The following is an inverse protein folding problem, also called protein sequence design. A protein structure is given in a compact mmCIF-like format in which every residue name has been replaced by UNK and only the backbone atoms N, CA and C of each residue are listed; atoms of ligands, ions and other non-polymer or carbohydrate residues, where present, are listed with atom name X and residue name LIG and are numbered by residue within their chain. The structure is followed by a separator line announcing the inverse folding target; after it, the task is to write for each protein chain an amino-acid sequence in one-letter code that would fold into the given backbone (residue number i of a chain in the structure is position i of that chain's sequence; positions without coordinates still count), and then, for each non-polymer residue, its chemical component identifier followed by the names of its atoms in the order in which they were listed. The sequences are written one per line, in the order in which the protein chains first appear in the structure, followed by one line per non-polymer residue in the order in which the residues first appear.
data_IF_142330041987
#
_entry.id   IF_142330041987
#
_cell.length_a   1.000
_cell.length_b   1.000
_cell.length_c   1.000
_cell.angle_alpha   90.00
_cell.angle_beta   90.00
_cell.angle_gamma   90.00
#
_symmetry.space_group_name_H-M   'P 1'
#
loop_
_entity.id
_entity.type
_entity.pdbx_description
1 polymer ?
#
# COMPACT_ATOMS: atom_id res chain seq x y z
N UNK A 1 8.32 2.56 -28.26
CA UNK A 1 8.29 3.71 -27.81
C UNK A 1 8.56 4.31 -26.57
N UNK A 2 10.15 4.95 -26.30
CA UNK A 2 10.48 5.26 -24.91
C UNK A 2 9.91 6.86 -24.65
N UNK A 3 8.72 6.79 -23.96
CA UNK A 3 8.24 8.26 -23.50
C UNK A 3 9.53 8.86 -22.71
N UNK A 4 10.35 10.07 -23.54
CA UNK A 4 11.75 10.64 -22.93
C UNK A 4 11.33 11.97 -23.01
N UNK A 5 10.86 12.70 -21.57
CA UNK A 5 10.49 13.93 -21.10
C UNK A 5 10.30 14.18 -19.65
N UNK A 6 11.27 15.27 -18.78
CA UNK A 6 11.38 15.43 -18.02
C UNK A 6 9.79 16.10 -17.61
N UNK A 7 8.78 16.24 -18.02
CA UNK A 7 7.56 16.49 -18.60
C UNK A 7 6.76 15.24 -17.45
N UNK A 8 7.08 14.07 -17.52
CA UNK A 8 5.78 13.25 -17.24
C UNK A 8 6.18 12.86 -15.68
N UNK A 9 6.51 13.45 -14.56
CA UNK A 9 6.63 13.22 -13.60
C UNK A 9 5.96 14.15 -13.01
N UNK A 10 5.19 15.19 -13.82
CA UNK A 10 4.74 16.65 -13.91
C UNK A 10 3.39 16.86 -13.71
N UNK A 11 3.10 15.62 -14.81
CA UNK A 11 1.18 15.54 -15.15
C UNK A 11 0.28 14.73 -14.00
N UNK A 12 -0.88 15.38 -13.87
CA UNK A 12 -1.56 14.67 -13.34
C UNK A 12 -2.12 13.19 -13.67
N UNK A 13 -2.08 13.12 -15.61
CA UNK A 13 -2.78 12.18 -15.70
C UNK A 13 -2.18 12.08 -17.37
N UNK A 14 -1.96 11.18 -17.77
CA UNK A 14 -1.31 10.59 -19.38
C UNK A 14 -2.09 9.72 -19.75
N UNK A 15 -3.00 10.12 -20.73
CA UNK A 15 -3.81 9.10 -21.58
C UNK A 15 -3.13 8.17 -22.69
N UNK A 16 -2.89 7.19 -22.53
CA UNK A 16 -2.04 6.55 -23.64
C UNK A 16 -2.87 5.38 -23.95
N UNK A 17 -2.85 5.29 -25.31
CA UNK A 17 -4.02 4.64 -25.88
C UNK A 17 -2.79 3.16 -26.35
N UNK A 18 -2.95 1.84 -26.47
CA UNK A 18 -2.44 0.52 -26.80
C UNK A 18 -3.31 0.20 -27.52
N UNK A 19 -2.72 -0.25 -28.88
CA UNK A 19 -2.75 -0.29 -30.24
C UNK A 19 -3.30 -2.43 -30.30
N UNK A 20 -2.26 -2.87 -29.29
CA UNK A 20 -2.05 -4.33 -29.37
C UNK A 20 -2.54 -4.66 -27.35
N UNK A 21 -2.74 -6.19 -27.74
CA UNK A 21 -2.20 -6.71 -26.34
C UNK A 21 -1.24 -6.67 -26.12
N UNK A 22 -1.30 -6.96 -24.48
CA UNK A 22 0.45 -7.17 -24.61
C UNK A 22 0.43 -6.98 -23.03
N UNK A 23 1.88 -7.04 -22.75
CA UNK A 23 2.05 -6.41 -21.23
C UNK A 23 3.44 -4.69 -21.40
N UNK A 24 3.05 -3.95 -21.28
CA UNK A 24 3.92 -2.88 -21.50
C UNK A 24 4.63 -2.51 -19.88
N UNK A 25 6.10 -2.15 -19.99
CA UNK A 25 6.55 -1.88 -19.27
C UNK A 25 7.08 -0.30 -19.52
N UNK A 26 6.73 0.46 -18.11
CA UNK A 26 7.78 1.73 -18.13
C UNK A 26 8.26 2.12 -16.83
N UNK A 27 9.12 3.24 -17.25
CA UNK A 27 10.04 3.39 -16.06
C UNK A 27 10.41 5.32 -15.97
N UNK A 28 9.87 5.65 -14.89
CA UNK A 28 10.79 7.09 -15.04
C UNK A 28 11.61 7.09 -14.71
N UNK A 29 12.22 7.73 -15.75
CA UNK A 29 13.49 8.19 -16.03
C UNK A 29 14.59 9.01 -15.54
N UNK A 30 13.79 9.47 -14.26
CA UNK A 30 14.52 10.09 -13.01
C UNK A 30 15.16 9.34 -12.07
N UNK A 31 14.67 7.93 -11.95
CA UNK A 31 13.78 7.53 -10.86
C UNK A 31 14.19 5.74 -10.54
N UNK A 32 14.60 5.58 -12.36
CA UNK A 32 15.28 4.04 -12.25
C UNK A 32 16.31 4.03 -13.21
N UNK A 33 16.98 3.03 -12.66
CA UNK A 33 17.46 2.64 -13.16
C UNK A 33 17.45 2.08 -15.02
N UNK A 34 18.76 2.79 -16.03
CA UNK A 34 18.19 3.01 -17.50
C UNK A 34 18.21 1.51 -17.87
N UNK A 35 18.39 0.40 -17.36
CA UNK A 35 18.09 -1.27 -17.70
C UNK A 35 16.55 -1.60 -17.13
N UNK A 36 15.89 -0.57 -15.96
CA UNK A 36 14.69 -0.71 -15.75
C UNK A 36 14.60 -1.84 -14.23
N UNK A 37 15.51 -2.34 -13.81
CA UNK A 37 15.93 -3.21 -12.87
C UNK A 37 15.76 -2.48 -11.81
N UNK A 38 15.57 -1.55 -11.29
CA UNK A 38 15.58 -0.86 -10.22
C UNK A 38 14.88 0.49 -10.00
N UNK A 39 14.66 1.08 -8.74
CA UNK A 39 13.50 2.68 -9.07
C UNK A 39 12.08 2.41 -9.77
N UNK A 40 11.64 3.35 -10.01
CA UNK A 40 10.57 3.48 -10.31
C UNK A 40 9.57 3.27 -11.99
N UNK A 41 9.24 1.61 -11.74
CA UNK A 41 8.89 0.85 -12.69
C UNK A 41 7.78 0.55 -12.45
N UNK A 42 7.15 -0.10 -13.85
CA UNK A 42 5.81 -0.19 -14.04
C UNK A 42 4.97 -0.77 -14.73
N UNK A 43 3.86 -1.29 -14.77
CA UNK A 43 3.71 -2.42 -16.05
C UNK A 43 2.20 -2.28 -15.94
N UNK A 44 1.81 -2.16 -17.32
CA UNK A 44 0.68 -2.10 -17.73
C UNK A 44 0.03 -3.56 -18.68
N UNK A 45 -1.36 -3.86 -18.69
CA UNK A 45 -1.61 -5.31 -18.81
C UNK A 45 -2.70 -5.18 -19.88
N UNK A 46 -2.68 -4.71 -21.04
CA UNK A 46 -4.01 -4.50 -21.92
C UNK A 46 -4.56 -6.07 -22.92
N UNK A 47 -6.03 -6.08 -22.62
CA UNK A 47 -5.92 -6.98 -23.45
C UNK A 47 -6.44 -8.53 -22.17
N UNK A 48 -6.80 -9.54 -22.55
CA UNK A 48 -7.39 -10.34 -22.08
C UNK A 48 -6.36 -11.56 -21.98
N UNK A 49 -5.02 -11.26 -21.64
CA UNK A 49 -3.67 -12.07 -21.28
C UNK A 49 -3.80 -12.85 -19.89
N UNK A 50 -2.83 -13.87 -19.54
CA UNK A 50 -2.76 -14.49 -18.43
C UNK A 50 -1.91 -13.66 -17.68
N UNK A 51 -1.39 -12.86 -16.60
CA UNK A 51 -0.90 -11.85 -16.33
C UNK A 51 0.70 -12.83 -15.47
N UNK A 52 -0.07 -13.92 -14.82
CA UNK A 52 1.24 -14.69 -14.31
C UNK A 52 2.04 -15.69 -15.66
N UNK A 53 1.64 -15.48 -16.75
CA UNK A 53 2.69 -15.76 -18.10
C UNK A 53 3.47 -14.70 -18.35
N UNK A 54 3.50 -13.52 -17.51
CA UNK A 54 4.35 -12.39 -17.79
C UNK A 54 5.16 -12.15 -16.76
N UNK A 55 4.92 -12.71 -15.84
CA UNK A 55 5.01 -11.89 -14.66
C UNK A 55 6.02 -13.28 -13.51
N UNK A 56 6.90 -13.89 -13.63
CA UNK A 56 8.02 -14.77 -12.90
C UNK A 56 7.74 -14.62 -11.46
N UNK A 57 6.59 -13.78 -10.77
CA UNK A 57 6.50 -13.54 -9.33
C UNK A 57 6.38 -14.64 -8.29
N UNK A 58 7.05 -15.85 -8.42
CA UNK A 58 7.13 -16.88 -8.16
C UNK A 58 7.33 -16.49 -6.28
N UNK A 59 7.75 -15.25 -6.14
CA UNK A 59 7.65 -15.06 -4.80
C UNK A 59 6.18 -14.51 -4.02
N UNK A 60 5.29 -14.19 -4.47
CA UNK A 60 3.54 -13.50 -4.55
C UNK A 60 2.81 -14.69 -3.90
N UNK A 61 3.50 -16.25 -4.38
CA UNK A 61 2.09 -17.08 -3.85
C UNK A 61 2.34 -17.86 -2.56
N UNK A 62 3.08 -16.88 -1.66
CA UNK A 62 2.70 -16.77 -0.27
C UNK A 62 1.67 -15.83 0.20
N UNK A 63 0.55 -16.18 0.02
CA UNK A 63 -0.87 -15.53 1.14
C UNK A 63 -0.16 -15.30 2.60
N UNK A 64 0.41 -14.80 3.53
CA UNK A 64 1.08 -14.75 4.49
C UNK A 64 0.36 -15.71 5.49
N UNK A 65 0.40 -16.80 5.93
CA UNK A 65 -0.47 -17.59 6.37
C UNK A 65 -0.17 -17.30 8.04
N UNK A 66 -1.35 -16.49 8.58
CA UNK A 66 -0.70 -16.21 9.82
C UNK A 66 -0.76 -17.92 11.00
N UNK A 67 0.09 -17.78 12.10
CA UNK A 67 0.12 -18.73 12.61
C UNK A 67 -0.29 -18.99 13.91
N UNK A 68 -0.44 -17.74 14.69
CA UNK A 68 -1.08 -17.55 15.53
C UNK A 68 -2.82 -17.70 15.79
N UNK A 69 -2.78 -17.18 17.22
CA UNK A 69 -4.63 -16.93 17.05
C UNK A 69 -5.50 -16.18 16.12
N UNK A 70 -6.49 -16.25 16.69
CA UNK A 70 -7.68 -15.37 15.73
C UNK A 70 -8.11 -13.78 16.72
N UNK A 71 -8.29 -13.04 16.57
CA UNK A 71 -8.68 -12.04 17.54
C UNK A 71 -10.14 -11.26 16.76
N UNK A 72 -10.86 -11.69 16.96
CA UNK A 72 -11.92 -11.22 16.03
C UNK A 72 -12.28 -9.38 16.72
N UNK A 73 -12.89 -8.45 15.61
CA UNK A 73 -13.83 -7.36 16.11
C UNK A 73 -14.71 -7.47 15.56
N UNK A 74 -15.64 -7.16 16.01
CA UNK A 74 -15.80 -6.38 17.33
C UNK A 74 -16.35 -7.45 18.62
N UNK A 75 -16.03 -8.74 17.81
CA UNK A 75 -16.60 -10.18 18.64
C UNK A 75 -15.70 -10.51 20.03
N UNK A 76 -14.75 -10.51 19.92
CA UNK A 76 -13.52 -10.75 20.94
C UNK A 76 -13.10 -9.18 21.36
N UNK A 77 -13.13 -8.56 20.98
CA UNK A 77 -12.70 -6.71 21.42
C UNK A 77 -13.46 -5.88 20.48
N UNK A 78 -13.50 -4.94 21.63
CA UNK A 78 -14.31 -3.73 20.92
C UNK A 78 -13.79 -3.22 19.78
N UNK A 79 -12.50 -2.64 19.94
CA UNK A 79 -11.62 -2.31 19.02
C UNK A 79 -11.18 -2.75 18.66
N UNK A 80 -10.56 -2.56 16.71
CA UNK A 80 -9.14 -3.06 16.44
C UNK A 80 -7.86 -2.73 17.29
N UNK A 81 -8.01 -1.57 17.77
CA UNK A 81 -6.64 -1.18 18.87
C UNK A 81 -6.56 -2.15 19.66
N UNK A 82 -7.83 -2.87 21.13
CA UNK A 82 -7.70 -3.64 22.10
C UNK A 82 -7.10 -4.78 21.31
N UNK A 83 -7.84 -4.67 19.98
CA UNK A 83 -7.69 -6.46 19.52
C UNK A 83 -5.87 -6.30 19.18
N UNK A 84 -5.53 -5.20 18.46
CA UNK A 84 -4.00 -5.17 18.27
C UNK A 84 -2.98 -5.22 19.63
N UNK A 85 -3.35 -4.23 20.58
CA UNK A 85 -2.62 -4.62 21.84
C UNK A 85 -2.57 -5.68 22.39
N UNK A 86 -3.62 -6.25 22.12
CA UNK A 86 -3.93 -7.72 23.21
C UNK A 86 -3.16 -9.29 22.47
N UNK A 87 -2.62 -8.66 20.85
CA UNK A 87 -1.98 -9.76 19.70
C UNK A 87 -0.52 -10.35 20.55
N UNK A 88 -0.02 -11.27 19.79
CA UNK A 88 1.42 -12.07 20.13
C UNK A 88 1.71 -11.88 18.33
N UNK A 89 3.02 -11.95 18.32
CA UNK A 89 3.80 -12.23 16.79
C UNK A 89 2.96 -13.42 15.93
N UNK A 90 2.18 -13.30 14.91
CA UNK A 90 1.78 -14.58 14.54
C UNK A 90 0.25 -14.21 14.19
N UNK A 91 0.07 -13.59 15.22
CA UNK A 91 -1.82 -13.66 15.41
C UNK A 91 -2.53 -12.67 13.88
N UNK A 92 -3.49 -13.07 14.07
CA UNK A 92 -4.73 -12.78 13.23
C UNK A 92 -5.35 -11.55 13.76
N UNK A 93 -5.64 -10.34 13.56
CA UNK A 93 -6.82 -9.42 13.99
C UNK A 93 -7.75 -9.40 12.69
N UNK A 94 -9.34 -10.12 13.32
CA UNK A 94 -9.70 -10.22 12.22
C UNK A 94 -11.23 -9.12 12.03
N UNK A 95 -11.73 -8.42 11.38
CA UNK A 95 -12.34 -7.09 11.57
C UNK A 95 -13.48 -7.67 10.87
N UNK A 96 -14.83 -7.41 11.35
CA UNK A 96 -16.17 -7.66 10.34
C UNK A 96 -16.29 -6.53 10.09
N UNK A 97 -17.19 -6.32 8.96
CA UNK A 97 -17.86 -5.00 8.59
C UNK A 97 -18.58 -4.27 9.40
N UNK A 98 -17.72 -2.68 9.47
CA UNK A 98 -18.41 -1.93 9.97
C UNK A 98 -17.54 -0.29 9.92
N UNK A 99 -18.49 0.73 10.21
CA UNK A 99 -17.09 1.85 10.78
C UNK A 99 -16.76 2.07 11.91
N UNK A 100 -15.22 2.06 11.74
CA UNK A 100 -13.94 2.10 13.37
C UNK A 100 -13.66 3.60 13.08
N UNK A 101 -13.96 3.82 14.18
CA UNK A 101 -13.52 5.66 14.26
C UNK A 101 -12.68 5.53 15.07
N UNK A 102 -11.54 5.56 14.89
CA UNK A 102 -10.31 4.73 15.57
C UNK A 102 -8.70 5.27 15.13
N UNK A 103 -7.95 5.46 15.66
CA UNK A 103 -6.61 5.80 14.84
C UNK A 103 -5.41 3.97 15.04
N UNK A 104 -5.13 3.15 13.99
CA UNK A 104 -4.91 2.33 15.04
C UNK A 104 -3.07 2.00 14.65
N UNK A 105 -2.65 2.28 16.16
CA UNK A 105 -1.41 2.06 16.01
C UNK A 105 -0.79 0.06 16.56
N UNK A 106 -0.11 -0.24 15.89
CA UNK A 106 0.65 -1.22 15.70
C UNK A 106 2.06 -1.22 16.13
N UNK A 107 1.83 -2.09 17.49
CA UNK A 107 3.17 -2.04 17.97
C UNK A 107 3.88 -3.73 18.40
N UNK A 108 3.36 -4.63 17.61
CA UNK A 108 3.46 -5.85 17.93
C UNK A 108 4.00 -6.36 16.00
N UNK A 109 5.17 -6.53 16.12
CA UNK A 109 6.24 -7.27 14.88
C UNK A 109 4.76 -8.21 14.77
N UNK A 110 5.10 -8.74 12.94
CA UNK A 110 4.59 -10.08 12.65
C UNK A 110 2.81 -10.55 12.60
N UNK A 111 2.27 -9.70 12.99
CA UNK A 111 0.87 -9.83 12.85
C UNK A 111 0.14 -9.62 11.73
N UNK A 112 -1.12 -10.17 11.51
CA UNK A 112 -1.63 -10.24 10.29
C UNK A 112 -3.17 -9.08 10.43
N UNK A 113 -3.35 -8.03 10.08
CA UNK A 113 -4.73 -7.25 10.22
C UNK A 113 -5.57 -7.37 8.98
N UNK A 114 -6.61 -7.87 9.08
CA UNK A 114 -7.52 -8.40 8.01
C UNK A 114 -8.83 -8.21 8.35
N UNK A 115 -9.50 -7.03 7.20
CA UNK A 115 -10.62 -7.07 7.00
C UNK A 115 -11.57 -7.66 6.47
N UNK A 116 -13.17 -8.20 6.39
CA UNK A 116 -13.95 -9.07 5.80
C UNK A 116 -13.71 -8.99 4.25
N UNK A 117 -14.47 -7.64 4.12
CA UNK A 117 -14.74 -7.33 3.07
C UNK A 117 -13.99 -5.50 2.84
N UNK A 118 -13.00 -5.19 1.75
CA UNK A 118 -12.66 -3.58 2.10
C UNK A 118 -13.36 -2.85 1.76
N UNK A 119 -14.90 -2.97 1.03
CA UNK A 119 -15.57 -1.89 0.71
C UNK A 119 -16.38 -1.54 2.15
N UNK A 120 -16.65 -2.19 3.08
CA UNK A 120 -17.39 -2.64 4.03
C UNK A 120 -16.55 -2.01 4.82
N UNK A 121 -15.63 -2.84 5.66
CA UNK A 121 -14.41 -2.42 6.84
C UNK A 121 -13.64 -1.36 6.58
N UNK A 122 -14.09 -0.37 7.01
CA UNK A 122 -13.64 0.76 6.97
C UNK A 122 -13.31 1.04 8.61
N UNK A 123 -11.84 2.61 8.31
CA UNK A 123 -11.32 2.78 9.44
C UNK A 123 -11.63 4.50 9.24
N UNK A 124 -12.48 5.14 9.66
CA UNK A 124 -12.61 6.63 9.23
C UNK A 124 -12.00 7.27 10.63
N UNK A 125 -10.87 8.42 10.11
CA UNK A 125 -10.46 9.34 10.45
C UNK A 125 -10.98 10.83 11.06
N UNK A 126 -12.28 10.70 10.96
CA UNK A 126 -13.20 11.55 10.96
C UNK A 126 -12.32 13.02 10.51
N UNK A 127 -10.91 12.81 10.27
CA UNK A 127 -10.25 14.58 10.18
C UNK A 127 -9.98 14.73 11.45
N UNK A 128 -9.92 14.13 11.91
CA UNK A 128 -9.43 14.50 13.96
C UNK A 128 -8.11 13.45 13.46
N UNK A 129 -7.63 12.29 13.52
CA UNK A 129 -7.38 11.28 14.20
C UNK A 129 -6.22 11.22 12.61
N UNK A 130 -4.67 11.46 13.69
CA UNK A 130 -3.58 11.42 12.62
C UNK A 130 -3.89 9.90 10.90
N UNK A 131 -3.54 9.18 11.65
CA UNK A 131 -3.86 8.08 10.46
C UNK A 131 -4.63 6.94 10.58
N UNK A 132 -5.01 6.31 9.67
CA UNK A 132 -5.58 4.98 9.71
C UNK A 132 -5.00 3.89 10.57
N UNK A 133 -4.23 3.35 9.62
CA UNK A 133 -3.17 2.76 10.41
C UNK A 133 -1.97 3.36 10.59
N UNK A 134 -0.84 2.89 11.58
CA UNK A 134 0.41 3.57 11.74
C UNK A 134 1.27 2.29 12.12
N UNK A 135 1.98 2.46 11.27
CA UNK A 135 3.16 0.41 12.03
C UNK A 135 4.23 1.49 11.83
N UNK A 136 5.07 1.41 13.01
CA UNK A 136 6.14 1.94 13.36
C UNK A 136 7.21 1.32 14.34
N UNK A 137 8.80 1.02 13.40
CA UNK A 137 9.58 0.54 14.22
C UNK A 137 9.03 -1.57 14.55
N UNK A 138 7.99 -1.74 13.53
CA UNK A 138 7.81 -3.61 13.82
C UNK A 138 7.93 -4.06 12.47
N UNK A 139 8.39 -5.20 12.32
CA UNK A 139 8.71 -5.70 11.06
C UNK A 139 7.82 -6.98 10.94
N UNK A 140 7.44 -6.89 9.54
CA UNK A 140 6.65 -8.30 9.32
C UNK A 140 4.82 -8.06 9.48
N UNK A 141 4.47 -6.81 9.42
CA UNK A 141 3.13 -6.56 9.47
C UNK A 141 2.53 -6.67 8.04
N UNK A 142 1.57 -7.19 8.33
CA UNK A 142 0.73 -7.50 7.02
C UNK A 142 -0.88 -6.84 7.71
N UNK A 143 -1.66 -6.04 6.53
CA UNK A 143 -2.30 -5.45 6.21
C UNK A 143 -3.37 -5.51 5.08
N UNK A 144 -4.56 -6.14 4.86
CA UNK A 144 -5.01 -6.56 3.85
C UNK A 144 -6.71 -6.11 3.94
N UNK A 145 -7.32 -6.26 2.85
CA UNK A 145 -8.94 -5.96 2.59
C UNK A 145 -9.42 -5.25 3.66
N UNK A 146 -8.79 -4.02 3.88
CA UNK A 146 -9.68 -2.69 4.13
C UNK A 146 -9.57 -1.64 3.82
N UNK A 147 -10.47 -0.48 4.13
CA UNK A 147 -10.65 0.66 3.72
C UNK A 147 -10.36 1.97 4.90
N UNK A 148 -9.55 3.06 4.54
CA UNK A 148 -8.86 3.78 5.50
C UNK A 148 -9.10 5.15 4.56
N UNK A 149 -9.54 5.82 5.71
CA UNK A 149 -10.46 7.35 4.86
C UNK A 149 -10.16 8.35 6.05
N UNK A 150 -10.81 9.74 5.61
CA UNK A 150 -10.76 11.12 6.41
C UNK A 150 -9.54 11.19 7.42
N UNK A 151 -8.58 10.64 7.73
CA UNK A 151 -7.29 10.70 8.48
C UNK A 151 -6.79 12.20 7.97
N UNK A 152 -6.18 12.79 9.09
CA UNK A 152 -5.20 14.19 9.02
C UNK A 152 -4.51 14.36 8.28
N UNK A 153 -3.30 12.77 8.25
CA UNK A 153 -2.22 12.52 7.72
C UNK A 153 -2.44 11.53 6.61
N UNK A 154 -2.30 9.77 6.72
CA UNK A 154 -2.23 8.99 6.11
C UNK A 154 -2.97 8.12 6.39
N UNK A 155 -3.43 7.57 5.54
CA UNK A 155 -4.49 6.06 5.48
C UNK A 155 -3.64 5.06 6.19
N UNK A 156 -2.56 4.38 4.91
CA UNK A 156 -1.61 3.32 5.99
C UNK A 156 -0.41 4.05 5.66
N UNK A 157 0.28 3.77 6.79
CA UNK A 157 1.69 4.03 7.25
C UNK A 157 2.73 3.21 7.33
N UNK A 158 3.56 2.87 7.32
CA UNK A 158 4.29 2.32 7.59
C UNK A 158 5.80 2.70 7.33
N UNK A 159 6.25 3.29 9.00
CA UNK A 159 7.92 3.73 9.25
C UNK A 159 8.91 3.11 9.88
N UNK A 160 10.31 3.04 9.63
CA UNK A 160 11.15 2.24 9.52
C UNK A 160 10.92 1.03 10.19
N UNK A 161 10.41 0.18 8.86
CA UNK A 161 10.25 -1.19 8.68
C UNK A 161 10.70 -2.26 8.15
N UNK A 162 10.83 -3.82 8.17
CA UNK A 162 11.16 -4.61 7.39
C UNK A 162 10.14 -5.51 7.06
N UNK A 163 10.10 -6.04 5.90
CA UNK A 163 8.89 -7.08 5.63
C UNK A 163 7.03 -7.00 5.52
N UNK A 164 7.06 -5.74 4.77
CA UNK A 164 5.71 -5.16 5.35
C UNK A 164 4.89 -5.20 3.86
N UNK A 165 3.76 -5.89 4.09
CA UNK A 165 2.65 -6.09 2.82
C UNK A 165 1.43 -4.93 3.26
N UNK A 166 0.98 -4.14 2.21
CA UNK A 166 -0.87 -3.85 1.81
C UNK A 166 -1.20 -4.69 0.65
N UNK A 167 -2.53 -5.43 1.10
CA UNK A 167 -3.59 -6.16 -0.04
C UNK A 167 -4.33 -6.11 0.07
N UNK A 168 -5.03 -5.47 -1.09
CA UNK A 168 -6.15 -5.24 -1.24
C UNK A 168 -7.19 -4.02 -0.34
N UNK A 169 -6.29 -2.90 0.28
CA UNK A 169 -6.40 -1.66 0.58
C UNK A 169 -7.10 -0.57 -0.36
N UNK A 170 -7.89 -0.23 0.69
CA UNK A 170 -8.68 1.21 -0.07
C UNK A 170 -8.45 2.21 0.63
N UNK A 171 -7.87 3.17 0.14
CA UNK A 171 -6.99 4.85 0.90
C UNK A 171 -8.15 6.11 -0.24
N UNK A 172 -8.96 6.93 0.92
CA UNK A 172 -9.20 8.43 0.27
C UNK A 172 -9.82 8.99 1.27
N UNK A 173 -9.49 10.18 0.63
CA UNK A 173 -9.78 11.63 1.41
C UNK A 173 -8.91 11.60 2.49
N UNK A 174 -7.73 11.35 2.54
CA UNK A 174 -6.81 11.39 3.92
C UNK A 174 -5.81 12.73 3.53
N UNK A 175 -5.53 13.34 4.38
CA UNK A 175 -4.53 14.71 4.44
C UNK A 175 -3.43 15.23 3.70
N UNK A 176 -2.48 13.90 3.58
CA UNK A 176 -1.10 13.47 3.25
C UNK A 176 -1.37 12.64 2.43
N UNK A 177 -0.55 11.38 2.64
CA UNK A 177 -1.16 10.19 1.41
C UNK A 177 -1.91 8.91 1.81
N UNK A 178 -2.32 8.56 0.94
CA UNK A 178 -3.15 7.54 0.87
C UNK A 178 -2.68 6.27 1.60
N UNK A 179 -1.52 5.86 0.59
CA UNK A 179 -0.71 4.39 1.85
C UNK A 179 0.76 5.93 1.37
N UNK A 180 1.76 5.35 2.47
CA UNK A 180 2.79 5.98 2.84
C UNK A 180 3.65 4.86 2.89
N UNK A 181 5.01 4.19 2.68
CA UNK A 181 6.41 3.38 3.29
C UNK A 181 6.71 4.25 3.20
N UNK A 182 7.91 4.48 4.72
CA UNK A 182 8.77 5.59 5.20
C UNK A 182 10.15 4.58 5.13
N UNK A 183 11.25 4.98 5.16
CA UNK A 183 12.37 4.05 5.52
C UNK A 183 11.88 2.79 5.44
N UNK A 184 11.34 1.64 4.41
CA UNK A 184 10.50 0.67 4.86
C UNK A 184 11.07 -0.18 3.85
N UNK A 185 11.69 -1.07 3.99
CA UNK A 185 12.15 -2.09 2.40
C UNK A 185 11.80 -3.36 3.05
N UNK A 186 11.89 -4.44 2.21
CA UNK A 186 11.28 -5.75 1.63
C UNK A 186 9.81 -5.67 1.54
N UNK A 187 9.19 -4.60 0.60
CA UNK A 187 7.52 -4.38 0.60
C UNK A 187 7.04 -4.86 0.03
N UNK A 188 5.65 -5.10 0.13
CA UNK A 188 4.73 -5.93 -0.91
C UNK A 188 3.48 -4.76 -0.69
N UNK A 189 2.72 -3.93 -2.24
CA UNK A 189 1.66 -2.98 -2.23
C UNK A 189 1.43 -3.60 -3.58
N UNK A 190 -0.04 -4.26 -3.36
CA UNK A 190 -0.45 -4.94 -4.27
C UNK A 190 -2.47 -4.84 -4.38
N UNK A 191 -2.92 -4.98 -5.14
CA UNK A 191 -4.31 -4.83 -5.45
C UNK A 191 -5.21 -3.65 -4.87
N UNK A 192 -4.55 -2.28 -4.72
CA UNK A 192 -5.36 -1.39 -3.84
C UNK A 192 -5.52 -0.58 -4.34
N UNK A 193 -6.00 0.57 -4.18
CA UNK A 193 -6.96 2.07 -4.44
C UNK A 193 -6.55 2.72 -3.93
N UNK A 194 -6.16 3.80 -4.22
CA UNK A 194 -5.84 5.78 -3.45
C UNK A 194 -6.64 6.42 -3.90
N UNK A 195 -7.21 7.36 -3.31
CA UNK A 195 -7.65 8.74 -4.42
C UNK A 195 -7.98 9.78 -3.08
N UNK A 196 -7.79 11.25 -3.88
CA UNK A 196 -8.61 12.13 -2.90
C UNK A 196 -7.51 12.52 -1.87
N UNK A 197 -5.46 12.04 -1.75
CA UNK A 197 -5.18 12.57 -1.07
C UNK A 197 -4.08 13.75 -1.43
N UNK A 198 -3.82 14.58 -0.89
CA UNK A 198 -3.33 15.96 -1.41
C UNK A 198 -2.01 15.64 -2.03
N UNK A 199 -1.35 14.83 -1.43
CA UNK A 199 0.48 14.51 -1.84
C UNK A 199 0.73 13.55 -3.15
N UNK A 200 0.68 12.13 -2.07
CA UNK A 200 -0.17 11.30 -3.14
C UNK A 200 -0.55 9.98 -2.99
N UNK A 201 -0.89 9.16 -4.02
CA UNK A 201 -2.11 7.49 -3.47
C UNK A 201 -1.79 6.89 -2.88
N UNK A 202 0.02 6.58 -3.52
CA UNK A 202 1.26 5.36 -3.26
C UNK A 202 2.00 6.47 -2.80
N UNK A 203 3.34 6.40 -1.78
CA UNK A 203 4.33 6.73 -1.61
C UNK A 203 5.27 5.61 -0.93
N UNK A 204 6.56 5.34 -1.75
CA UNK A 204 7.82 4.56 -1.12
C UNK A 204 8.79 5.70 -1.19
N UNK A 205 9.59 5.70 0.54
CA UNK A 205 10.62 6.47 -0.42
C UNK A 205 11.44 6.85 1.21
N UNK A 206 12.59 7.45 1.21
CA UNK A 206 13.93 7.16 2.27
C UNK A 206 13.70 6.10 2.61
N UNK A 207 14.45 5.44 1.81
CA UNK A 207 14.82 4.14 1.64
C UNK A 207 15.98 3.97 0.68
N UNK A 208 17.28 2.89 1.02
CA UNK A 208 18.02 2.45 0.41
C UNK A 208 18.88 1.49 0.49
N UNK A 209 18.54 0.13 -0.04
CA UNK A 209 17.63 -0.20 -1.34
C UNK A 209 16.05 -0.13 -0.56
N UNK A 210 15.05 0.20 -1.27
CA UNK A 210 13.57 -0.45 -0.97
C UNK A 210 13.17 -1.40 -1.01
N UNK A 211 13.61 -2.24 -1.91
CA UNK A 211 13.54 -3.34 -2.41
C UNK A 211 12.05 -4.06 -2.29
N UNK A 212 11.03 -2.76 -2.76
CA UNK A 212 9.55 -3.11 -2.80
C UNK A 212 9.26 -3.49 -3.97
N UNK A 213 8.14 -4.16 -3.92
CA UNK A 213 7.14 -4.62 -5.10
C UNK A 213 6.09 -3.57 -5.05
N UNK A 214 5.69 -2.97 -6.49
CA UNK A 214 4.07 -2.82 -6.34
C UNK A 214 3.57 -3.20 -7.73
N UNK A 215 2.63 -3.85 -7.66
CA UNK A 215 2.11 -4.80 -7.90
C UNK A 215 -0.18 -4.31 -8.40
N UNK A 216 -0.06 -3.73 -9.60
CA UNK A 216 -1.73 -3.82 -9.59
C UNK A 216 -2.66 -2.95 -8.51
N UNK A 217 -1.85 -1.85 -8.30
CA UNK A 217 -2.22 -0.65 -7.79
C UNK A 217 -3.27 0.50 -8.33
N UNK A 218 -3.83 1.35 -7.94
CA UNK A 218 -4.96 2.19 -8.74
C UNK A 218 -4.74 3.65 -8.08
N UNK A 219 -4.00 4.40 -8.40
CA UNK A 219 -3.61 5.74 -7.95
C UNK A 219 -4.32 7.11 -8.69
N UNK A 220 -5.75 7.55 -8.42
CA UNK A 220 -6.12 8.88 -9.12
C UNK A 220 -6.74 9.82 -8.05
N UNK A 221 -6.77 11.16 -9.06
CA UNK A 221 -6.95 12.45 -8.35
C UNK A 221 -6.20 12.91 -7.20
N UNK A 222 -4.73 12.71 -7.79
CA UNK A 222 -3.66 13.58 -6.74
C UNK A 222 -3.15 14.25 -8.12
N UNK A 223 -2.34 15.31 -7.20
CA UNK A 223 -1.80 16.64 -8.25
C UNK A 223 -0.23 16.56 -7.92
N UNK A 224 0.31 15.50 -7.60
CA UNK A 224 1.42 15.33 -8.29
C UNK A 224 1.85 13.61 -7.36
N UNK A 225 3.09 13.00 -8.21
CA UNK A 225 3.44 11.99 -7.80
C UNK A 225 4.58 11.91 -7.45
N UNK A 226 5.01 11.93 -6.14
CA UNK A 226 6.48 12.22 -5.63
C UNK A 226 7.21 11.23 -5.09
N UNK A 227 8.04 10.86 -5.69
CA UNK A 227 9.11 9.70 -5.11
C UNK A 227 10.42 11.38 -4.91
N UNK A 228 10.71 11.01 -3.44
CA UNK A 228 12.31 11.40 -3.68
C UNK A 228 12.92 10.91 -2.84
N UNK A 229 14.17 10.81 -3.57
CA UNK A 229 15.13 9.98 -3.01
C UNK A 229 15.92 11.37 -2.31
N UNK A 230 16.46 11.64 -1.52
CA UNK A 230 17.41 12.50 -0.28
C UNK A 230 18.65 11.42 -1.07
N UNK A 231 19.59 12.02 -1.96
CA UNK A 231 20.98 11.29 -2.45
C UNK A 231 21.60 12.66 -1.03
N UNK A 232 22.55 11.69 -0.17
CA UNK A 232 23.36 12.18 0.56
C UNK A 232 24.92 11.78 0.35
#
# INVERSE_FOLDING_TARGET
YGLVGSEMCIRDSLDITYEAEGLYKYLCSFHASPDGEWGMVGSVVVGDINYEDYTNFSKMDVVPSFSGSVRNVPDDYETIQDAVNASNPGDLVLIKPGIYYEEVVVNVPSITIRGWDRNNTIIDGEFERGNGVLVAGVDGVVIENITARNALLNGFYWATVKGYRGSYLTAYNNGDYGVYAFDAVDGVLEHSYASGSPDAGFYIGQCYPCDAIVNNVISVSYTHLRAHETVS
#
